data_IF_123316460574
#
_entry.id   IF_123316460574
#
_cell.length_a   1.000
_cell.length_b   1.000
_cell.length_c   1.000
_cell.angle_alpha   90.00
_cell.angle_beta   90.00
_cell.angle_gamma   90.00
#
_symmetry.space_group_name_H-M   'P 1'
#
loop_
_entity.id
_entity.type
_entity.pdbx_description
1 polymer ?
#
# COMPACT_ATOMS: atom_id res chain seq x y z
N UNK A 1 49.95 18.03 -64.81
CA UNK A 1 49.41 18.62 -63.33
C UNK A 1 48.55 19.47 -63.20
N UNK A 2 47.36 19.53 -63.14
CA UNK A 2 46.82 19.98 -62.08
C UNK A 2 45.15 19.88 -63.06
N UNK A 3 44.41 19.50 -61.85
CA UNK A 3 42.89 18.87 -62.45
C UNK A 3 41.88 18.37 -61.40
N UNK A 4 42.53 17.88 -60.68
CA UNK A 4 41.85 16.99 -59.57
C UNK A 4 41.54 17.85 -58.31
N UNK A 5 41.89 18.71 -57.71
CA UNK A 5 41.47 19.02 -56.49
C UNK A 5 40.39 20.26 -56.15
N UNK A 6 39.63 20.60 -57.11
CA UNK A 6 38.76 21.58 -57.02
C UNK A 6 37.31 20.87 -57.17
N UNK A 7 37.14 19.90 -57.79
CA UNK A 7 36.03 18.97 -57.14
C UNK A 7 35.94 18.24 -55.95
N UNK A 8 36.37 18.33 -55.26
CA UNK A 8 36.66 17.23 -53.97
C UNK A 8 36.06 18.40 -52.92
N UNK A 9 36.57 19.71 -53.24
CA UNK A 9 36.67 20.69 -51.81
C UNK A 9 35.05 21.14 -51.86
N UNK A 10 34.37 21.31 -53.27
CA UNK A 10 32.71 21.87 -53.03
C UNK A 10 32.05 21.09 -52.63
N UNK A 11 32.52 19.59 -52.72
CA UNK A 11 31.29 18.79 -52.33
C UNK A 11 31.54 18.45 -50.36
N UNK A 12 32.69 18.76 -49.76
CA UNK A 12 32.72 18.92 -48.63
C UNK A 12 32.00 19.65 -47.90
N UNK A 13 32.41 20.87 -48.47
CA UNK A 13 31.44 22.30 -48.17
C UNK A 13 30.13 21.78 -47.91
N UNK A 14 29.46 21.67 -48.42
CA UNK A 14 27.80 21.31 -49.36
C UNK A 14 27.48 20.73 -47.61
N UNK A 15 28.36 19.21 -47.44
CA UNK A 15 27.64 18.59 -46.33
C UNK A 15 27.81 19.41 -44.96
N UNK A 16 28.85 20.40 -44.65
CA UNK A 16 29.21 20.93 -43.10
C UNK A 16 27.34 21.89 -43.14
N UNK A 17 27.24 22.93 -44.60
CA UNK A 17 26.21 23.33 -44.29
C UNK A 17 24.73 22.85 -43.64
N UNK A 18 24.59 21.71 -43.86
CA UNK A 18 23.29 20.65 -43.84
C UNK A 18 23.26 20.44 -42.11
N UNK A 19 24.41 19.48 -41.74
CA UNK A 19 23.88 19.84 -40.22
C UNK A 19 24.62 21.24 -39.42
N UNK A 20 24.67 21.95 -39.82
CA UNK A 20 24.56 23.18 -38.83
C UNK A 20 23.39 23.99 -38.93
N UNK A 21 22.46 23.88 -39.59
CA UNK A 21 20.91 24.25 -39.57
C UNK A 21 19.87 22.82 -39.10
N UNK A 22 20.61 21.91 -39.35
CA UNK A 22 20.23 20.97 -38.33
C UNK A 22 20.05 20.95 -36.82
N UNK A 23 21.74 21.24 -36.45
CA UNK A 23 22.03 21.13 -35.06
C UNK A 23 21.34 22.04 -34.09
N UNK A 24 21.13 23.58 -35.34
CA UNK A 24 20.69 24.64 -34.26
C UNK A 24 19.17 24.49 -33.98
N UNK A 25 18.36 23.86 -35.37
CA UNK A 25 17.15 23.04 -34.75
C UNK A 25 16.70 22.32 -33.98
N UNK A 26 17.95 21.18 -33.62
CA UNK A 26 17.74 20.17 -32.39
C UNK A 26 18.09 20.97 -31.06
N UNK A 27 19.45 22.14 -31.34
CA UNK A 27 19.50 22.68 -30.23
C UNK A 27 18.43 23.62 -29.36
N UNK A 28 17.45 24.47 -30.36
CA UNK A 28 16.58 25.23 -30.09
C UNK A 28 15.25 24.50 -29.49
N UNK A 29 15.26 22.82 -29.96
CA UNK A 29 14.09 22.20 -29.35
C UNK A 29 14.99 21.36 -28.27
N UNK A 30 15.93 21.77 -28.30
CA UNK A 30 15.85 20.94 -26.39
C UNK A 30 16.21 21.78 -25.52
N UNK A 31 15.98 23.07 -25.52
CA UNK A 31 15.98 23.77 -24.52
C UNK A 31 14.01 24.40 -24.25
N UNK A 32 13.19 23.31 -24.77
CA UNK A 32 12.18 22.98 -23.71
C UNK A 32 12.74 23.21 -22.31
N UNK A 33 12.02 24.05 -21.61
CA UNK A 33 12.13 24.45 -20.24
C UNK A 33 12.10 22.76 -19.65
N UNK A 34 12.84 22.10 -19.48
CA UNK A 34 12.56 21.05 -17.86
C UNK A 34 11.90 22.09 -17.29
N UNK A 35 10.92 22.60 -17.40
CA UNK A 35 9.70 22.62 -16.25
C UNK A 35 9.70 20.91 -15.69
N UNK A 36 10.55 21.13 -14.45
CA UNK A 36 10.23 20.16 -13.72
C UNK A 36 8.76 19.96 -13.45
N UNK A 37 8.29 19.11 -13.98
CA UNK A 37 6.40 18.77 -13.52
C UNK A 37 6.48 19.07 -12.29
N UNK A 38 5.64 20.39 -11.53
CA UNK A 38 6.22 20.50 -10.26
C UNK A 38 5.53 18.66 -9.64
N UNK A 39 6.43 18.71 -8.96
CA UNK A 39 6.58 17.04 -8.35
C UNK A 39 5.05 17.31 -6.54
N UNK A 40 4.08 17.83 -7.35
CA UNK A 40 2.76 17.97 -6.17
C UNK A 40 2.43 16.40 -6.20
N UNK A 41 2.92 15.74 -5.10
CA UNK A 41 2.05 14.98 -4.67
C UNK A 41 3.53 14.10 -3.55
N UNK A 42 3.54 14.76 -2.24
CA UNK A 42 4.18 13.91 -1.60
C UNK A 42 3.10 13.60 -0.34
N UNK A 43 2.61 12.60 -0.61
CA UNK A 43 1.93 11.60 0.68
C UNK A 43 3.04 11.23 1.62
N UNK A 44 2.91 11.75 2.97
CA UNK A 44 3.63 11.41 3.74
C UNK A 44 2.31 10.57 5.13
N UNK A 45 2.77 9.88 5.52
CA UNK A 45 2.12 9.09 6.82
C UNK A 45 3.27 9.63 8.22
N UNK A 46 2.30 10.24 9.40
CA UNK A 46 2.65 10.61 10.21
C UNK A 46 2.19 9.37 11.78
N UNK A 47 3.26 8.63 11.95
CA UNK A 47 2.61 7.32 13.06
C UNK A 47 3.46 7.77 14.16
N UNK A 48 3.11 7.63 15.70
CA UNK A 48 3.91 7.69 16.90
C UNK A 48 5.49 8.63 16.66
N UNK A 49 4.55 10.03 16.11
CA UNK A 49 6.00 11.05 16.27
C UNK A 49 7.21 10.62 15.41
N UNK A 50 7.10 9.73 14.19
CA UNK A 50 7.58 9.22 13.18
C UNK A 50 6.74 9.69 11.98
N UNK A 51 7.42 10.41 10.78
CA UNK A 51 7.13 10.48 9.59
C UNK A 51 7.60 9.25 8.54
N UNK A 52 6.91 8.85 7.16
CA UNK A 52 7.40 8.34 6.42
C UNK A 52 6.67 8.75 5.12
N UNK A 53 7.75 8.93 4.24
CA UNK A 53 7.89 9.02 2.96
C UNK A 53 7.83 7.85 1.87
N UNK A 54 8.12 6.86 2.55
CA UNK A 54 8.43 6.12 1.75
C UNK A 54 7.47 4.48 2.52
N UNK A 55 6.78 2.82 1.69
CA UNK A 55 6.00 2.27 2.10
C UNK A 55 6.99 1.30 3.58
N UNK A 56 6.44 1.30 4.53
CA UNK A 56 7.44 0.74 5.84
C UNK A 56 7.17 -1.01 6.25
N UNK A 57 7.46 -1.50 7.03
CA UNK A 57 7.43 -2.96 6.95
C UNK A 57 8.16 -3.06 8.07
N UNK A 58 7.80 -4.00 9.19
CA UNK A 58 7.60 -4.73 10.76
C UNK A 58 6.79 -3.91 11.61
N UNK A 59 5.95 -3.58 11.56
CA UNK A 59 5.30 -2.05 12.29
C UNK A 59 4.55 -3.38 13.08
N UNK A 60 4.05 -2.55 14.18
CA UNK A 60 3.31 -3.19 15.20
C UNK A 60 2.65 -1.92 15.65
N UNK A 61 1.28 -2.54 15.01
CA UNK A 61 -0.53 -1.60 14.87
C UNK A 61 -1.05 -1.99 16.19
N UNK A 62 -1.80 -1.43 17.22
CA UNK A 62 -2.52 -1.77 18.19
C UNK A 62 -3.99 -1.29 17.11
N UNK A 63 -5.47 -1.78 18.36
CA UNK A 63 -6.77 -1.27 18.48
C UNK A 63 -6.52 0.16 19.03
N UNK A 64 -6.86 1.52 18.23
CA UNK A 64 -7.53 3.09 18.30
C UNK A 64 -5.85 3.31 17.95
N UNK A 65 -4.56 2.81 16.99
CA UNK A 65 -3.43 3.70 16.64
C UNK A 65 -4.20 4.23 15.63
N UNK A 66 -3.39 5.78 15.27
CA UNK A 66 -3.62 6.37 14.42
C UNK A 66 -2.74 7.08 13.46
N UNK A 67 -3.20 7.03 11.68
CA UNK A 67 -1.98 7.35 11.51
C UNK A 67 -2.67 8.84 10.69
N UNK A 68 -1.64 9.57 10.52
CA UNK A 68 -2.01 10.71 9.52
C UNK A 68 -1.36 11.33 8.55
N UNK A 69 -2.36 11.42 7.74
CA UNK A 69 -1.55 11.55 6.16
C UNK A 69 -1.73 13.03 5.92
N UNK A 70 -0.22 13.74 6.05
CA UNK A 70 -0.18 15.11 4.89
C UNK A 70 0.09 14.99 3.18
N UNK A 71 -0.52 15.64 3.17
CA UNK A 71 -0.19 15.91 1.11
C UNK A 71 -1.00 17.08 0.76
N UNK A 72 -0.56 17.33 -0.47
CA UNK A 72 -1.44 19.12 -1.01
C UNK A 72 -2.04 18.54 -2.08
N UNK A 73 -2.74 17.43 -2.37
CA UNK A 73 -3.72 16.98 -3.03
C UNK A 73 -4.84 17.24 -2.27
N UNK A 74 -5.81 17.65 -2.85
CA UNK A 74 -7.18 17.83 -2.75
C UNK A 74 -8.41 16.55 -3.07
N UNK A 75 -7.80 15.57 -3.24
CA UNK A 75 -8.78 14.24 -3.24
C UNK A 75 -8.46 13.29 -1.92
N UNK A 76 -9.89 12.55 -1.83
CA UNK A 76 -10.01 11.71 -0.83
C UNK A 76 -9.10 10.72 -0.94
N UNK A 77 -8.73 11.24 1.02
CA UNK A 77 -8.07 10.01 1.51
C UNK A 77 -8.91 8.58 2.01
N UNK A 78 -8.22 7.92 1.66
CA UNK A 78 -8.52 6.13 1.51
C UNK A 78 -7.85 5.52 2.21
N UNK A 79 -8.11 4.46 2.90
CA UNK A 79 -7.36 3.27 3.50
C UNK A 79 -7.95 2.04 3.41
N UNK A 80 -7.32 0.91 3.30
CA UNK A 80 -7.28 -0.41 2.91
C UNK A 80 -6.45 -1.50 3.78
N UNK A 81 -6.95 -2.79 4.62
CA UNK A 81 -6.20 -3.31 4.83
C UNK A 81 -6.17 -4.70 4.20
N UNK A 82 -5.15 -5.19 3.76
CA UNK A 82 -5.51 -6.69 2.73
C UNK A 82 -4.20 -7.88 3.78
N UNK A 83 -4.96 -8.91 4.00
CA UNK A 83 -3.76 -10.07 4.24
C UNK A 83 -2.85 -10.07 3.08
N UNK A 84 -1.74 -10.29 3.82
CA UNK A 84 -0.62 -10.50 2.83
C UNK A 84 0.21 -11.81 2.86
N UNK A 85 0.67 -12.48 1.84
CA UNK A 85 1.61 -13.68 1.95
C UNK A 85 2.10 -14.22 2.89
N UNK A 86 2.52 -15.01 3.36
CA UNK A 86 3.97 -15.22 4.56
C UNK A 86 4.74 -16.34 3.95
N UNK A 87 5.80 -16.00 4.34
CA UNK A 87 7.12 -16.89 3.90
C UNK A 87 6.58 -18.33 4.07
N UNK A 88 6.52 -18.32 5.60
CA UNK A 88 5.83 -19.94 6.22
C UNK A 88 4.52 -19.79 5.92
N UNK A 89 3.70 -20.74 5.50
CA UNK A 89 2.28 -20.72 5.62
C UNK A 89 1.68 -21.43 7.07
N UNK A 90 0.66 -20.46 7.35
CA UNK A 90 0.63 -21.05 9.22
C UNK A 90 -1.35 -21.46 8.54
N UNK A 91 -1.67 -22.46 9.62
CA UNK A 91 -2.87 -22.79 9.33
C UNK A 91 -3.72 -22.95 11.05
N UNK A 92 -4.84 -22.40 10.75
CA UNK A 92 -5.73 -22.32 12.02
C UNK A 92 -7.47 -23.44 11.35
N UNK A 93 -8.15 -23.55 12.57
CA UNK A 93 -9.05 -24.28 12.45
C UNK A 93 -10.48 -23.23 12.66
N UNK A 94 -11.28 -23.55 11.98
CA UNK A 94 -13.24 -23.22 12.31
C UNK A 94 -13.96 -23.90 12.22
N UNK A 95 -14.45 -24.44 13.20
CA UNK A 95 -15.54 -25.25 12.86
C UNK A 95 -14.82 -26.59 12.46
N UNK A 96 -14.00 -27.00 12.76
CA UNK A 96 -12.81 -28.56 12.43
C UNK A 96 -12.48 -28.80 11.31
N UNK A 97 -13.04 -27.45 10.37
CA UNK A 97 -12.39 -27.33 9.30
C UNK A 97 -10.73 -26.60 9.47
N UNK A 98 -9.77 -27.16 9.16
CA UNK A 98 -8.34 -26.29 8.71
C UNK A 98 -8.34 -25.85 7.33
N UNK A 99 -7.80 -24.21 7.57
CA UNK A 99 -7.24 -23.21 6.80
C UNK A 99 -6.35 -22.82 6.76
N UNK A 100 -5.70 -22.93 5.44
CA UNK A 100 -4.26 -22.12 4.97
C UNK A 100 -4.13 -20.67 5.22
N UNK A 101 -3.11 -19.72 5.68
CA UNK A 101 -3.06 -18.52 5.40
C UNK A 101 -3.01 -18.11 4.18
N UNK A 102 -2.44 -18.65 3.45
CA UNK A 102 -1.57 -18.22 1.71
C UNK A 102 -2.80 -18.94 1.14
N UNK A 103 -3.30 -19.92 1.34
CA UNK A 103 -4.08 -20.55 0.26
C UNK A 103 -5.91 -19.66 0.52
N UNK A 104 -6.12 -19.39 2.22
CA UNK A 104 -7.53 -19.08 2.09
C UNK A 104 -8.19 -17.56 2.57
N UNK A 105 -6.76 -17.01 3.02
CA UNK A 105 -7.27 -15.65 3.64
C UNK A 105 -5.77 -14.54 3.23
N UNK A 106 -4.52 -15.07 2.21
CA UNK A 106 -4.11 -13.83 1.61
C UNK A 106 -4.31 -13.24 0.71
N UNK A 107 -4.66 -11.65 0.13
CA UNK A 107 -5.61 -11.39 -0.60
C UNK A 107 -6.72 -10.97 -0.59
N UNK A 108 -7.35 -11.22 0.71
CA UNK A 108 -8.48 -11.23 1.07
C UNK A 108 -8.39 -9.74 1.71
N UNK A 109 -9.61 -9.07 1.39
CA UNK A 109 -9.69 -7.34 2.20
C UNK A 109 -10.22 -8.11 3.48
N UNK A 110 -9.71 -6.66 4.51
CA UNK A 110 -9.72 -7.03 5.95
C UNK A 110 -10.37 -5.74 6.66
N UNK A 111 -10.52 -4.58 5.88
CA UNK A 111 -10.52 -3.13 6.32
C UNK A 111 -11.75 -3.10 7.42
N UNK A 112 -12.93 -3.63 7.05
CA UNK A 112 -14.07 -4.02 7.79
C UNK A 112 -13.79 -4.60 9.18
N UNK A 113 -13.20 -5.72 9.39
CA UNK A 113 -12.76 -6.65 10.23
C UNK A 113 -11.54 -6.14 11.21
N UNK A 114 -10.76 -5.29 10.40
CA UNK A 114 -9.90 -4.47 11.45
C UNK A 114 -10.44 -3.01 12.32
N UNK A 115 -12.05 -2.44 11.66
CA UNK A 115 -12.52 -1.55 11.81
C UNK A 115 -12.06 -0.22 11.53
N UNK A 116 -11.18 -0.18 10.57
CA UNK A 116 -10.47 1.02 9.58
C UNK A 116 -11.27 2.23 9.34
N UNK A 117 -11.29 3.24 10.17
CA UNK A 117 -11.87 4.46 9.69
C UNK A 117 -11.33 5.43 9.28
N UNK A 118 -11.71 6.46 8.52
CA UNK A 118 -10.99 7.38 7.76
C UNK A 118 -11.69 8.65 7.74
N UNK A 119 -11.53 9.57 8.74
CA UNK A 119 -11.50 10.75 9.02
C UNK A 119 -10.92 12.28 7.96
N UNK A 120 -11.58 12.49 6.74
CA UNK A 120 -11.18 13.17 5.73
C UNK A 120 -10.69 14.87 6.18
N UNK A 121 -11.54 15.02 7.63
CA UNK A 121 -11.35 16.16 7.86
C UNK A 121 -9.45 16.66 8.65
N UNK A 122 -9.16 15.38 9.32
CA UNK A 122 -8.29 15.46 9.89
C UNK A 122 -7.27 14.75 9.07
N UNK A 123 -7.59 14.05 8.02
CA UNK A 123 -6.52 13.59 7.17
C UNK A 123 -6.41 12.04 8.03
N UNK A 124 -6.52 11.60 8.52
CA UNK A 124 -6.16 10.72 10.04
C UNK A 124 -7.13 9.06 9.60
N UNK A 125 -6.35 8.36 9.45
CA UNK A 125 -7.25 6.90 9.70
C UNK A 125 -6.70 6.14 10.77
N UNK A 126 -7.45 5.79 11.58
CA UNK A 126 -7.56 4.74 12.54
C UNK A 126 -8.01 3.62 12.43
N UNK A 127 -7.06 2.56 12.89
CA UNK A 127 -7.21 0.99 13.35
C UNK A 127 -8.05 0.77 14.32
N UNK A 128 -8.96 0.29 14.50
CA UNK A 128 -10.37 0.08 15.09
C UNK A 128 -10.10 -1.14 16.10
N UNK A 129 -9.66 -2.34 15.70
CA UNK A 129 -9.59 -3.90 16.27
C UNK A 129 -8.34 -3.84 16.25
N UNK A 130 -8.65 -4.90 17.60
CA UNK A 130 -7.07 -6.22 17.68
C UNK A 130 -7.30 -7.36 16.53
N UNK A 131 -6.41 -8.26 16.23
CA UNK A 131 -6.15 -9.19 15.95
C UNK A 131 -7.32 -10.48 16.02
N UNK A 132 -7.63 -10.37 17.55
CA UNK A 132 -8.21 -11.06 18.08
C UNK A 132 -10.14 -10.99 17.67
N UNK A 133 -10.37 -9.44 17.38
CA UNK A 133 -11.17 -8.96 17.36
C UNK A 133 -11.70 -9.16 15.32
N UNK A 134 -10.42 -8.69 14.87
CA UNK A 134 -10.92 -8.79 12.99
C UNK A 134 -10.35 -10.17 13.02
N UNK A 135 -9.58 -11.44 13.84
CA UNK A 135 -10.11 -12.63 13.29
C UNK A 135 -11.71 -13.18 13.50
N UNK A 136 -12.16 -12.78 14.45
CA UNK A 136 -13.50 -12.96 14.91
C UNK A 136 -14.42 -12.92 14.06
N UNK A 137 -14.82 -11.43 13.50
CA UNK A 137 -15.18 -11.09 12.51
C UNK A 137 -14.93 -11.78 11.44
N UNK A 138 -14.18 -11.83 11.08
CA UNK A 138 -13.56 -13.16 9.44
C UNK A 138 -13.75 -14.47 9.90
N UNK A 139 -13.92 -15.05 11.17
CA UNK A 139 -14.75 -16.70 11.11
C UNK A 139 -15.73 -16.37 11.40
N UNK A 140 -17.13 -15.25 11.76
CA UNK A 140 -18.12 -15.23 11.87
C UNK A 140 -18.81 -14.84 10.80
N UNK A 141 -18.16 -14.28 9.12
CA UNK A 141 -18.38 -14.05 7.95
C UNK A 141 -17.98 -15.54 7.18
N UNK A 142 -17.29 -16.14 7.72
CA UNK A 142 -16.87 -17.55 7.01
C UNK A 142 -17.67 -18.45 7.42
N UNK A 143 -17.78 -18.74 8.62
CA UNK A 143 -18.67 -19.81 9.49
C UNK A 143 -20.07 -19.37 10.18
N UNK A 144 -20.20 -18.32 10.14
CA UNK A 144 -21.33 -17.71 10.72
C UNK A 144 -21.16 -17.72 12.50
N UNK A 145 -22.25 -17.58 12.99
CA UNK A 145 -22.61 -17.25 14.52
C UNK A 145 -22.29 -18.85 15.66
N UNK A 146 -21.57 -18.82 16.43
CA UNK A 146 -21.06 -19.88 17.39
C UNK A 146 -20.04 -20.35 16.44
N UNK A 147 -19.04 -20.20 15.90
CA UNK A 147 -17.83 -20.41 15.11
C UNK A 147 -16.82 -20.88 16.18
N UNK A 148 -16.28 -21.76 16.13
CA UNK A 148 -15.15 -22.43 17.43
C UNK A 148 -14.05 -22.14 16.29
N UNK A 149 -12.69 -20.69 16.90
CA UNK A 149 -11.83 -20.78 16.05
C UNK A 149 -10.49 -21.31 16.81
N UNK A 150 -9.80 -21.79 16.16
CA UNK A 150 -8.51 -22.50 16.82
C UNK A 150 -7.45 -22.12 16.40
N UNK A 151 -6.37 -21.66 16.26
CA UNK A 151 -5.28 -20.81 15.99
C UNK A 151 -3.93 -21.51 17.05
N UNK A 152 -3.20 -21.52 16.47
CA UNK A 152 -1.75 -21.64 16.94
C UNK A 152 -1.21 -20.26 17.95
N UNK A 153 0.14 -20.51 18.16
CA UNK A 153 0.48 -19.43 18.08
C UNK A 153 1.08 -18.36 16.57
N UNK A 154 0.42 -16.85 16.69
CA UNK A 154 0.41 -16.27 15.48
C UNK A 154 1.76 -16.17 15.20
N UNK A 155 2.84 -15.85 14.16
CA UNK A 155 3.76 -15.38 13.83
C UNK A 155 3.94 -13.68 14.32
N UNK A 156 5.06 -13.37 14.53
CA UNK A 156 5.61 -12.09 14.55
C UNK A 156 5.77 -11.58 13.43
N UNK A 157 5.42 -11.65 12.76
CA UNK A 157 5.68 -11.02 11.30
C UNK A 157 4.63 -10.46 10.94
N UNK A 158 4.98 -9.46 9.73
CA UNK A 158 3.86 -8.57 9.01
C UNK A 158 2.39 -9.78 8.37
N UNK A 159 1.63 -10.06 8.94
CA UNK A 159 0.58 -10.29 8.30
C UNK A 159 -1.00 -9.90 7.43
N UNK A 160 -0.68 -8.15 7.03
CA UNK A 160 -1.58 -7.55 7.69
C UNK A 160 -0.52 -6.54 6.52
N UNK A 161 -0.98 -5.78 5.29
CA UNK A 161 -0.65 -4.16 4.60
C UNK A 161 -1.87 -3.38 4.69
N UNK A 162 -1.72 -2.18 5.65
CA UNK A 162 -2.51 -1.00 5.73
C UNK A 162 -2.27 -0.03 4.41
N UNK A 163 -2.84 0.10 2.88
CA UNK A 163 -2.89 1.12 2.45
C UNK A 163 -3.46 2.00 2.67
N UNK A 164 -3.07 3.26 2.48
CA UNK A 164 -3.14 4.75 2.48
C UNK A 164 -2.97 5.23 1.37
N UNK A 165 -3.88 5.98 0.79
CA UNK A 165 -4.24 6.57 -0.38
C UNK A 165 -4.69 7.71 -0.84
N UNK A 166 -4.23 8.75 -1.29
CA UNK A 166 -4.51 9.92 -2.13
C UNK A 166 -4.62 10.09 -3.51
N UNK A 167 -5.79 10.16 -4.02
CA UNK A 167 -5.70 10.01 -5.71
C UNK A 167 -4.80 8.50 -6.18
N UNK A 168 -4.06 8.68 -6.59
CA UNK A 168 -3.22 8.02 -7.52
C UNK A 168 -1.55 7.91 -6.57
N UNK A 169 -1.64 8.04 -5.28
CA UNK A 169 -0.65 8.13 -4.60
C UNK A 169 -1.26 7.04 -3.67
N UNK A 170 -0.06 6.43 -2.81
CA UNK A 170 -0.06 5.20 -2.09
C UNK A 170 0.97 4.58 -1.12
N UNK A 171 0.86 4.90 0.24
CA UNK A 171 1.72 4.43 1.09
C UNK A 171 1.35 3.01 1.74
N UNK A 172 2.08 1.89 1.87
CA UNK A 172 2.24 0.47 2.63
C UNK A 172 2.37 0.56 3.96
N UNK A 173 1.88 0.30 4.98
CA UNK A 173 2.71 -0.30 5.92
C UNK A 173 1.99 -1.56 5.89
N UNK A 174 3.11 -2.71 5.86
CA UNK A 174 3.04 -3.90 6.27
C UNK A 174 3.29 -3.90 7.77
N UNK A 175 2.32 -4.90 8.34
CA UNK A 175 2.18 -4.93 9.96
C UNK A 175 1.91 -6.57 10.82
N UNK A 176 2.54 -6.45 11.65
CA UNK A 176 2.23 -7.58 12.68
C UNK A 176 1.35 -7.03 13.33
N UNK A 177 -0.44 -7.75 13.21
CA UNK A 177 -1.11 -7.62 14.43
C UNK A 177 -1.02 -8.11 15.72
N UNK A 178 -0.34 -8.20 17.17
CA UNK A 178 -0.18 -8.39 17.80
C UNK A 178 -1.38 -9.31 18.78
N UNK A 179 -1.59 -10.64 18.32
CA UNK A 179 -2.59 -11.64 19.31
C UNK A 179 -2.03 -12.10 20.46
N UNK A 180 -2.61 -11.66 21.76
CA UNK A 180 -2.43 -12.53 22.94
C UNK A 180 -2.69 -13.98 22.08
N UNK A 181 -1.76 -15.17 22.20
CA UNK A 181 -2.64 -16.58 21.87
C UNK A 181 -3.47 -16.95 22.82
N UNK A 182 -4.66 -16.70 22.68
CA UNK A 182 -6.10 -17.07 23.32
C UNK A 182 -6.60 -18.23 22.79
N UNK A 183 -6.88 -19.23 23.51
CA UNK A 183 -8.24 -20.41 22.98
C UNK A 183 -9.45 -19.33 23.31
N UNK A 184 -9.88 -19.32 22.03
CA UNK A 184 -11.69 -18.20 21.80
C UNK A 184 -12.77 -19.16 21.91
N UNK A 185 -13.05 -19.56 22.83
CA UNK A 185 -15.07 -20.25 22.81
C UNK A 185 -15.56 -18.79 22.44
N UNK A 186 -16.50 -19.16 21.89
CA UNK A 186 -17.86 -17.77 21.93
C UNK A 186 -18.71 -18.54 22.46
N UNK A 187 -19.49 -17.97 23.83
CA UNK A 187 -20.59 -18.76 24.03
C UNK A 187 -21.62 -18.51 22.85
N UNK A 188 -22.18 -19.71 22.86
CA UNK A 188 -23.36 -19.68 22.35
C UNK A 188 -24.71 -18.77 22.43
N UNK A 189 -24.73 -18.10 23.62
CA UNK A 189 -26.06 -18.02 24.93
C UNK A 189 -26.10 -16.42 24.78
N UNK A 190 -25.89 -15.47 23.59
CA UNK A 190 -26.51 -14.50 24.10
C UNK A 190 -27.20 -13.77 22.56
N UNK A 191 -28.33 -14.39 22.38
CA UNK A 191 -29.38 -13.21 21.34
C UNK A 191 -30.22 -12.27 22.63
N UNK A 192 -29.84 -11.64 22.98
CA UNK A 192 -30.82 -9.61 23.82
C UNK A 192 -31.61 -9.74 22.96
N UNK A 193 -33.18 -9.77 23.54
CA UNK A 193 -33.97 -8.94 22.78
C UNK A 193 -34.05 -8.39 24.40
N UNK A 194 -34.26 -7.18 24.24
CA UNK A 194 -35.01 -6.24 25.35
C UNK A 194 -35.93 -6.11 24.93
N UNK A 195 -37.09 -5.82 26.26
CA UNK A 195 -38.16 -5.59 26.25
C UNK A 195 -39.39 -4.32 25.66
#
# INVERSE_FOLDING_TARGET
>A
MKGGIKKFLIIFLSCLGFFGVVGIFCGLMLNKDVEEEPNYDDLTLTYREETYDESVKGMKIYAGDVFTATTESTDKLTAKVTAIKLEEDITFTINEKTYSWNEDVAGEEWTGAFGVDVNQDEKSVTVGATLEEAMNAYALTTAGTGANIVYGTLPAVDMFRLTVAVGEQSLDVDFSALAKATQITLDTDRIVFEP
#
